data_IF_460068725047
#
_entry.id   IF_460068725047
#
_cell.length_a   1.000
_cell.length_b   1.000
_cell.length_c   1.000
_cell.angle_alpha   90.00
_cell.angle_beta   90.00
_cell.angle_gamma   90.00
#
_symmetry.space_group_name_H-M   'P 1'
#
loop_
_entity.id
_entity.type
_entity.pdbx_description
1 polymer ?
#
# COMPACT_ATOMS: atom_id res chain seq x y z
N UNK A 1 -15.24 -1.33 -26.64
CA UNK A 1 -15.48 -0.37 -25.73
C UNK A 1 -16.88 -0.18 -24.93
N UNK A 2 -17.06 -0.70 -23.89
CA UNK A 2 -17.67 -0.73 -22.95
C UNK A 2 -18.40 0.93 -22.77
N UNK A 3 -19.64 0.81 -23.00
CA UNK A 3 -19.91 2.76 -22.71
C UNK A 3 -19.91 2.55 -21.08
N UNK A 4 -19.11 2.67 -19.96
CA UNK A 4 -18.61 3.24 -18.86
C UNK A 4 -19.43 4.43 -18.68
N UNK A 5 -20.72 4.15 -17.91
CA UNK A 5 -21.38 5.50 -17.24
C UNK A 5 -20.49 6.36 -16.49
N UNK A 6 -20.41 7.67 -16.76
CA UNK A 6 -19.97 8.67 -15.46
C UNK A 6 -20.56 9.29 -14.40
N UNK A 7 -20.10 9.37 -13.37
CA UNK A 7 -20.49 10.37 -12.45
C UNK A 7 -19.96 11.49 -12.86
N UNK A 8 -20.57 13.00 -12.75
CA UNK A 8 -19.81 13.92 -13.01
C UNK A 8 -19.63 14.72 -11.94
N UNK A 9 -19.02 15.54 -11.57
CA UNK A 9 -18.66 16.64 -10.49
C UNK A 9 -17.89 17.38 -11.44
N UNK A 10 -18.97 18.82 -11.19
CA UNK A 10 -19.10 19.86 -11.59
C UNK A 10 -17.99 20.96 -10.52
N UNK A 11 -16.76 21.16 -11.06
CA UNK A 11 -15.92 21.87 -10.20
C UNK A 11 -15.92 23.35 -10.52
N UNK A 12 -16.00 24.34 -9.58
CA UNK A 12 -15.31 26.12 -9.69
C UNK A 12 -14.01 26.36 -8.98
N UNK A 13 -13.18 26.12 -10.39
CA UNK A 13 -11.63 26.26 -9.65
C UNK A 13 -11.28 27.60 -9.46
N UNK A 14 -10.79 27.72 -8.46
CA UNK A 14 -9.87 29.47 -8.63
C UNK A 14 -8.36 29.09 -8.88
N UNK A 15 -7.98 30.30 -9.56
CA UNK A 15 -6.58 30.02 -10.42
C UNK A 15 -6.21 31.83 -10.09
N UNK A 16 -4.66 32.13 -10.18
CA UNK A 16 -4.33 33.25 -10.00
C UNK A 16 -3.02 33.80 -10.97
N UNK A 17 -3.84 33.94 -12.36
CA UNK A 17 -2.77 34.63 -13.40
C UNK A 17 -2.33 35.91 -13.16
N UNK A 18 -1.64 36.28 -13.55
CA UNK A 18 -0.60 36.99 -13.53
C UNK A 18 -1.39 38.43 -14.53
N UNK A 19 -1.95 39.56 -14.17
CA UNK A 19 -2.13 40.40 -14.92
C UNK A 19 -1.96 41.87 -14.64
N UNK A 20 -1.79 42.83 -15.63
CA UNK A 20 -1.12 43.94 -15.13
C UNK A 20 -2.30 44.99 -14.85
N UNK A 21 -3.35 45.08 -13.63
CA UNK A 21 -4.43 46.03 -13.02
C UNK A 21 -4.24 47.54 -14.10
N UNK A 22 -5.32 48.65 -13.87
CA UNK A 22 -5.54 49.81 -14.86
C UNK A 22 -4.68 50.41 -14.46
N UNK A 23 -4.29 50.18 -12.72
CA UNK A 23 -3.37 51.16 -12.03
C UNK A 23 -2.10 50.78 -11.86
N UNK A 24 -1.48 49.39 -12.43
CA UNK A 24 -0.33 49.23 -12.37
C UNK A 24 0.34 48.90 -13.05
N UNK A 25 1.89 49.16 -13.12
CA UNK A 25 2.89 48.79 -13.96
C UNK A 25 3.65 47.53 -13.69
N UNK A 26 3.62 46.91 -12.99
CA UNK A 26 3.79 45.49 -12.64
C UNK A 26 2.64 44.63 -12.77
N UNK A 27 2.24 43.15 -13.19
CA UNK A 27 1.89 41.76 -12.91
C UNK A 27 1.54 41.85 -11.66
N UNK A 28 0.13 41.65 -11.11
CA UNK A 28 -0.13 41.12 -9.93
C UNK A 28 -1.21 39.98 -9.88
N UNK A 29 -0.69 38.93 -9.24
CA UNK A 29 -1.75 38.20 -9.38
C UNK A 29 -3.21 38.49 -9.07
N UNK A 30 -4.25 38.12 -9.71
CA UNK A 30 -5.37 38.49 -9.56
C UNK A 30 -6.43 37.00 -9.51
N UNK A 31 -7.78 36.78 -8.75
CA UNK A 31 -8.33 35.81 -8.87
C UNK A 31 -9.36 35.70 -9.38
N UNK A 32 -9.10 34.54 -10.31
CA UNK A 32 -10.16 34.37 -11.77
C UNK A 32 -10.66 32.64 -11.47
N UNK A 33 -11.61 32.36 -11.65
CA UNK A 33 -12.35 31.47 -11.61
C UNK A 33 -13.04 30.57 -12.74
N UNK A 34 -13.20 29.53 -12.66
CA UNK A 34 -13.80 29.12 -14.19
C UNK A 34 -14.54 27.71 -13.63
N UNK A 35 -15.26 27.02 -14.39
CA UNK A 35 -15.74 25.93 -14.47
C UNK A 35 -15.58 24.32 -15.19
N UNK A 36 -15.42 23.37 -14.28
CA UNK A 36 -14.58 22.47 -15.22
C UNK A 36 -15.50 21.16 -14.39
N UNK A 37 -15.86 20.03 -15.48
CA UNK A 37 -16.30 18.54 -15.15
C UNK A 37 -15.23 17.63 -14.79
N UNK A 38 -15.27 17.21 -14.43
CA UNK A 38 -14.26 15.70 -13.75
C UNK A 38 -15.54 14.82 -13.67
N UNK A 39 -15.05 13.41 -14.56
CA UNK A 39 -15.67 12.61 -14.76
C UNK A 39 -15.16 11.41 -14.19
N UNK A 40 -16.08 10.48 -13.03
CA UNK A 40 -15.15 9.71 -12.33
C UNK A 40 -15.61 8.25 -12.94
N UNK A 41 -15.88 6.84 -13.04
CA UNK A 41 -15.96 5.71 -13.54
C UNK A 41 -16.93 5.53 -12.64
N UNK A 42 -18.29 4.89 -13.28
CA UNK A 42 -18.99 4.40 -12.60
C UNK A 42 -19.41 2.64 -13.29
N UNK A 43 -19.83 1.98 -11.93
CA UNK A 43 -19.83 0.07 -12.42
C UNK A 43 -20.62 -0.29 -11.66
N UNK A 44 -20.82 -1.49 -12.06
CA UNK A 44 -21.76 -1.65 -11.12
C UNK A 44 -21.18 -3.13 -9.94
N UNK A 45 -21.73 -3.34 -8.79
CA UNK A 45 -20.95 -4.47 -8.37
C UNK A 45 -20.60 -5.70 -8.95
N UNK A 46 -21.43 -6.25 -10.01
CA UNK A 46 -20.91 -7.33 -11.03
C UNK A 46 -18.99 -7.06 -11.18
N UNK A 47 -19.35 -6.01 -11.99
CA UNK A 47 -17.92 -5.37 -12.30
C UNK A 47 -17.28 -5.45 -11.39
N UNK A 48 -17.08 -5.19 -10.45
CA UNK A 48 -16.27 -4.36 -9.50
C UNK A 48 -16.25 -5.70 -8.51
N UNK A 49 -16.16 -6.78 -8.14
CA UNK A 49 -16.81 -7.29 -7.42
C UNK A 49 -16.37 -7.27 -5.58
N UNK A 50 -16.75 -7.69 -4.68
CA UNK A 50 -16.21 -7.23 -3.25
C UNK A 50 -14.95 -8.88 -3.59
N UNK A 51 -13.81 -8.99 -3.07
CA UNK A 51 -12.88 -9.95 -3.01
C UNK A 51 -12.40 -10.18 -1.86
N UNK A 52 -12.32 -9.38 -0.90
CA UNK A 52 -12.10 -9.71 0.88
C UNK A 52 -13.12 -9.20 1.41
N UNK A 53 -12.74 -9.67 2.85
CA UNK A 53 -13.99 -8.81 3.73
C UNK A 53 -12.42 -8.61 5.08
N UNK A 54 -12.32 -7.85 5.58
CA UNK A 54 -10.91 -7.17 6.17
C UNK A 54 -11.48 -6.26 7.44
N UNK A 55 -10.61 -6.92 8.23
CA UNK A 55 -10.85 -6.70 9.77
C UNK A 55 -10.58 -5.42 10.02
N UNK A 56 -11.57 -4.43 10.14
CA UNK A 56 -11.05 -3.12 10.49
C UNK A 56 -11.20 -2.41 11.96
N UNK A 57 -10.46 -3.27 12.68
CA UNK A 57 -10.26 -3.13 14.46
C UNK A 57 -10.21 -1.56 14.71
N UNK A 58 -9.52 -0.90 13.67
CA UNK A 58 -8.89 0.65 14.06
C UNK A 58 -9.41 1.36 13.21
N UNK A 59 -10.70 1.33 12.21
CA UNK A 59 -11.12 2.36 11.34
C UNK A 59 -10.79 3.01 10.08
N UNK A 60 -9.65 1.90 9.47
CA UNK A 60 -8.30 3.00 8.42
C UNK A 60 -9.16 2.50 7.32
N UNK A 61 -10.50 1.19 7.09
CA UNK A 61 -10.65 1.01 6.41
C UNK A 61 -12.03 1.81 6.06
N UNK A 62 -12.83 2.28 6.81
CA UNK A 62 -14.29 3.12 7.26
C UNK A 62 -14.91 2.01 7.46
N UNK A 63 -14.45 0.81 8.16
CA UNK A 63 -15.87 0.18 8.97
C UNK A 63 -15.69 0.90 10.52
N UNK A 64 -17.08 0.77 10.47
CA UNK A 64 -17.50 1.24 12.24
C UNK A 64 -17.10 -0.21 12.96
N UNK A 65 -15.95 0.45 14.65
CA UNK A 65 -15.41 -0.29 15.75
C UNK A 65 -15.73 -1.76 15.72
N UNK A 66 -15.14 -3.17 14.94
CA UNK A 66 -14.79 -4.17 14.66
C UNK A 66 -16.07 -4.58 13.41
N UNK A 67 -16.18 -4.13 12.70
CA UNK A 67 -16.93 -4.46 11.38
C UNK A 67 -15.84 -4.89 10.14
N UNK A 68 -16.28 -5.65 9.17
CA UNK A 68 -15.11 -6.16 8.61
C UNK A 68 -15.32 -5.33 7.22
N UNK A 69 -14.41 -4.34 7.04
CA UNK A 69 -14.42 -3.39 5.73
C UNK A 69 -14.05 -4.58 4.25
N UNK A 70 -15.25 -4.19 3.07
CA UNK A 70 -15.12 -4.52 2.16
C UNK A 70 -14.14 -4.51 1.10
N UNK A 71 -13.56 -5.01 0.78
CA UNK A 71 -12.19 -4.94 -0.88
C UNK A 71 -13.19 -5.52 -1.95
N UNK A 72 -12.98 -4.70 -2.35
CA UNK A 72 -13.34 -4.66 -4.02
C UNK A 72 -12.01 -4.74 -5.20
N UNK A 73 -12.36 -5.47 -5.93
CA UNK A 73 -11.55 -5.52 -7.37
C UNK A 73 -11.75 -5.06 -8.59
N UNK A 74 -11.53 -4.05 -9.51
CA UNK A 74 -11.68 -3.58 -10.71
C UNK A 74 -10.58 -3.51 -11.50
N UNK A 75 -10.84 -3.93 -12.45
CA UNK A 75 -9.94 -3.62 -13.76
C UNK A 75 -8.03 -3.59 -13.05
N UNK A 76 -7.87 -5.50 -11.71
CA UNK A 76 -7.10 -5.17 -11.79
C UNK A 76 -6.10 -4.57 -10.42
N UNK A 77 -6.92 -3.36 -9.49
CA UNK A 77 -7.04 -2.71 -8.67
C UNK A 77 -7.75 -2.53 -7.29
N UNK A 78 -7.14 -2.46 -6.27
CA UNK A 78 -8.08 -2.47 -5.08
C UNK A 78 -8.84 -1.51 -4.42
N UNK A 79 -9.87 -1.66 -4.21
CA UNK A 79 -10.43 -0.69 -4.21
C UNK A 79 -11.35 -0.80 -2.39
N UNK A 80 -11.17 0.60 -1.86
CA UNK A 80 -11.86 0.57 -0.39
C UNK A 80 -12.77 1.46 -0.32
N UNK A 81 -13.34 1.72 0.51
CA UNK A 81 -14.81 2.32 0.78
C UNK A 81 -14.78 3.69 1.61
N UNK A 82 -15.57 4.78 0.79
CA UNK A 82 -14.91 5.91 1.14
C UNK A 82 -16.26 5.95 2.24
N UNK A 83 -15.66 6.90 3.48
CA UNK A 83 -16.95 6.95 3.92
C UNK A 83 -17.41 8.18 4.16
N UNK A 84 -19.07 7.78 4.37
CA UNK A 84 -19.87 9.28 4.38
C UNK A 84 -20.06 9.41 6.25
N UNK A 85 -20.35 8.42 6.93
CA UNK A 85 -20.68 8.29 8.24
C UNK A 85 -19.65 7.45 9.20
N UNK A 86 -20.15 7.18 10.31
CA UNK A 86 -18.96 6.27 10.90
C UNK A 86 -19.68 4.58 10.69
N UNK A 87 -21.02 4.68 10.04
CA UNK A 87 -20.93 3.11 9.68
C UNK A 87 -21.86 2.93 8.52
N UNK A 88 -21.74 4.05 7.75
CA UNK A 88 -22.16 4.23 5.76
C UNK A 88 -20.89 4.53 5.15
N UNK A 89 -20.88 3.90 4.07
CA UNK A 89 -20.28 4.52 2.45
C UNK A 89 -21.24 6.01 1.97
N UNK A 90 -20.17 6.74 1.75
CA UNK A 90 -20.26 7.53 0.74
C UNK A 90 -21.31 7.90 -0.28
N UNK A 91 -22.44 8.29 -0.61
CA UNK A 91 -22.89 8.02 -1.77
C UNK A 91 -22.75 8.89 -2.80
N UNK A 92 -22.48 8.73 -4.25
CA UNK A 92 -22.14 9.59 -5.45
C UNK A 92 -23.25 11.12 -4.95
N UNK A 93 -22.96 12.13 -4.69
CA UNK A 93 -23.53 13.43 -5.20
C UNK A 93 -24.36 13.49 -3.36
N UNK A 94 -23.75 13.06 -2.28
CA UNK A 94 -24.02 13.11 -1.19
C UNK A 94 -23.24 14.37 -0.54
N UNK A 95 -23.19 15.00 0.62
CA UNK A 95 -22.31 15.77 1.12
C UNK A 95 -20.76 15.77 1.27
N UNK A 96 -20.66 14.38 1.36
CA UNK A 96 -19.36 13.81 1.67
C UNK A 96 -18.72 13.75 0.19
N UNK A 97 -19.80 13.68 -1.23
CA UNK A 97 -19.17 13.21 -2.22
C UNK A 97 -19.91 14.13 -3.32
N UNK A 98 -20.23 15.05 -3.48
CA UNK A 98 -21.06 15.85 -3.96
C UNK A 98 -20.77 16.08 -5.69
N UNK A 99 -21.89 16.30 -6.67
CA UNK A 99 -21.95 16.87 -7.73
C UNK A 99 -21.19 17.90 -8.14
N UNK A 100 -21.02 18.42 -7.16
CA UNK A 100 -20.50 20.04 -7.19
C UNK A 100 -19.77 20.37 -6.05
N UNK A 101 -18.27 21.17 -6.65
CA UNK A 101 -17.19 21.02 -5.47
C UNK A 101 -16.65 22.49 -6.39
N UNK A 102 -15.96 23.18 -4.81
CA UNK A 102 -15.27 24.32 -4.68
C UNK A 102 -13.58 24.19 -4.59
N UNK A 103 -13.24 24.70 -5.48
CA UNK A 103 -11.24 24.80 -5.30
C UNK A 103 -10.55 25.69 -5.83
N UNK A 104 -9.89 26.36 -4.53
CA UNK A 104 -8.91 27.00 -4.55
C UNK A 104 -7.36 26.79 -4.96
N UNK A 105 -6.94 27.19 -6.37
CA UNK A 105 -5.45 27.00 -6.59
C UNK A 105 -4.54 28.25 -6.68
N UNK A 106 -3.16 28.02 -6.03
CA UNK A 106 -2.36 29.10 -6.01
C UNK A 106 -1.57 28.99 -7.30
N UNK A 107 -2.01 28.40 -8.11
CA UNK A 107 -1.18 28.23 -9.89
C UNK A 107 -1.77 29.66 -10.87
N UNK A 108 -0.55 30.05 -11.23
CA UNK A 108 -0.77 30.82 -12.50
C UNK A 108 -1.62 30.35 -13.57
N UNK A 109 -1.56 28.89 -13.85
CA UNK A 109 -2.55 28.37 -14.79
C UNK A 109 -3.40 27.89 -14.92
N UNK A 110 -4.84 27.67 -15.32
CA UNK A 110 -5.74 27.23 -15.47
C UNK A 110 -5.48 25.66 -15.79
N UNK A 111 -4.56 24.86 -16.48
CA UNK A 111 -4.39 23.71 -16.72
C UNK A 111 -3.73 23.40 -15.38
N UNK A 112 -2.66 23.92 -14.52
CA UNK A 112 -2.03 22.85 -13.29
C UNK A 112 -3.52 23.25 -12.11
N UNK A 113 -4.36 24.52 -11.99
CA UNK A 113 -5.03 24.15 -11.44
C UNK A 113 -6.21 23.23 -12.18
N UNK A 114 -6.77 22.56 -12.68
CA UNK A 114 -7.28 21.87 -13.19
C UNK A 114 -6.40 20.12 -12.85
N UNK A 115 -5.42 20.19 -13.19
CA UNK A 115 -4.35 18.98 -12.96
C UNK A 115 -4.52 18.87 -10.94
N UNK A 116 -4.14 19.74 -10.41
CA UNK A 116 -4.61 20.42 -8.88
C UNK A 116 -5.65 19.68 -8.35
N UNK A 117 -6.97 20.14 -8.80
CA UNK A 117 -8.44 19.74 -8.48
C UNK A 117 -8.50 18.42 -8.88
N UNK A 118 -7.99 17.71 -9.99
CA UNK A 118 -8.12 16.67 -10.31
C UNK A 118 -7.52 15.47 -9.43
N UNK A 119 -6.75 15.43 -9.34
CA UNK A 119 -6.04 14.80 -7.94
C UNK A 119 -6.79 14.40 -6.90
N UNK A 120 -7.93 15.20 -6.53
CA UNK A 120 -8.56 14.84 -5.22
C UNK A 120 -10.01 13.56 -5.58
N UNK A 121 -9.75 13.32 -7.28
CA UNK A 121 -10.54 12.41 -8.16
C UNK A 121 -9.95 11.18 -8.27
N UNK A 122 -8.81 10.87 -8.44
CA UNK A 122 -7.66 10.43 -8.79
C UNK A 122 -7.87 8.84 -7.86
N UNK A 123 -8.07 8.10 -8.78
CA UNK A 123 -8.21 6.10 -7.64
C UNK A 123 -9.58 6.87 -7.51
N UNK A 124 -10.61 7.26 -7.77
CA UNK A 124 -12.14 7.10 -7.57
C UNK A 124 -13.04 6.75 -8.26
N UNK A 125 -13.97 5.33 -7.62
CA UNK A 125 -14.74 4.84 -8.43
C UNK A 125 -16.37 4.46 -7.97
N UNK A 126 -17.41 4.79 -8.76
CA UNK A 126 -18.42 4.85 -7.93
C UNK A 126 -18.85 3.43 -8.58
N UNK A 127 -19.60 2.81 -6.91
CA UNK A 127 -19.93 1.43 -7.57
C UNK A 127 -21.76 1.33 -6.93
N UNK A 128 -22.39 0.84 -8.06
CA UNK A 128 -23.85 1.39 -7.54
C UNK A 128 -24.24 1.98 -6.81
N UNK A 129 -23.56 3.52 -6.90
CA UNK A 129 -23.71 5.01 -6.50
C UNK A 129 -22.89 5.14 -5.30
N UNK A 130 -22.37 3.92 -4.78
CA UNK A 130 -21.49 4.21 -3.80
C UNK A 130 -20.19 4.68 -4.29
N UNK A 131 -19.17 5.46 -2.96
CA UNK A 131 -17.69 5.63 -3.40
C UNK A 131 -16.75 4.94 -3.36
N UNK A 132 -15.93 4.62 -3.61
CA UNK A 132 -14.48 3.54 -3.10
C UNK A 132 -13.64 4.45 -3.97
N UNK A 133 -12.29 4.50 -3.32
CA UNK A 133 -11.06 4.69 -3.50
C UNK A 133 -10.09 3.29 -3.40
N UNK A 134 -9.07 3.55 -4.63
CA UNK A 134 -8.33 3.02 -4.98
C UNK A 134 -7.19 2.82 -3.73
N UNK A 135 -6.74 1.18 -3.20
CA UNK A 135 -5.86 0.92 -2.43
C UNK A 135 -4.93 0.06 -2.41
N UNK A 136 -3.53 -0.15 -1.86
CA UNK A 136 -2.71 -0.66 -1.90
C UNK A 136 -2.72 -2.24 -0.96
N UNK A 137 -2.44 -3.40 -1.75
CA UNK A 137 -2.64 -4.73 -1.17
C UNK A 137 -2.29 -5.29 -0.10
N UNK A 138 -3.53 -5.26 1.09
CA UNK A 138 -3.18 -5.26 2.50
C UNK A 138 -2.50 -6.96 3.02
N UNK A 139 -2.07 -6.84 3.57
CA UNK A 139 -0.86 -7.91 3.92
C UNK A 139 -0.48 -8.03 5.82
N UNK A 140 -0.58 -9.11 6.52
CA UNK A 140 -0.12 -9.22 7.79
C UNK A 140 0.86 -8.78 8.14
N UNK A 141 1.34 -7.79 9.43
CA UNK A 141 2.37 -7.65 9.50
C UNK A 141 2.84 -7.78 10.87
N UNK A 142 4.00 -8.39 11.42
CA UNK A 142 4.48 -8.38 12.48
C UNK A 142 5.51 -7.03 12.43
N UNK A 143 4.48 -6.22 14.50
CA UNK A 143 5.07 -5.19 14.73
C UNK A 143 6.08 -5.55 15.85
N UNK A 144 6.71 -4.65 16.33
CA UNK A 144 7.57 -4.90 17.55
C UNK A 144 7.49 -3.33 18.13
N UNK A 145 6.95 -3.40 19.91
CA UNK A 145 7.23 -2.26 20.03
C UNK A 145 7.80 -2.17 20.95
N UNK A 146 9.19 -1.05 21.35
CA UNK A 146 9.44 -1.74 22.71
C UNK A 146 11.43 -2.72 22.19
N UNK A 147 11.76 -2.85 23.57
CA UNK A 147 12.93 -3.90 23.76
C UNK A 147 12.66 -5.03 23.74
N UNK A 148 11.67 -5.86 23.57
CA UNK A 148 11.71 -6.96 23.70
C UNK A 148 11.06 -7.35 25.56
N UNK A 149 11.41 -8.90 25.74
CA UNK A 149 10.67 -9.51 27.25
C UNK A 149 9.66 -8.77 28.10
N UNK A 150 8.45 -8.12 27.17
CA UNK A 150 6.92 -7.80 27.48
C UNK A 150 7.37 -6.45 27.38
N UNK A 151 8.20 -5.53 27.28
CA UNK A 151 8.51 -4.09 27.22
C UNK A 151 8.38 -3.46 25.80
N UNK A 152 6.49 -3.20 25.74
CA UNK A 152 6.00 -2.77 24.59
C UNK A 152 5.49 -3.99 23.72
N UNK A 153 5.90 -5.08 23.31
CA UNK A 153 5.47 -6.61 23.09
C UNK A 153 5.75 -6.73 21.22
N UNK A 154 5.05 -7.91 20.77
CA UNK A 154 5.05 -7.84 19.58
C UNK A 154 3.13 -8.11 19.09
N UNK A 155 3.28 -7.81 17.70
CA UNK A 155 1.88 -7.60 17.25
C UNK A 155 1.34 -8.08 16.32
N UNK A 156 0.76 -8.45 15.93
CA UNK A 156 0.11 -9.09 14.20
C UNK A 156 -1.24 -8.34 13.77
N UNK A 157 -0.67 -7.38 12.59
CA UNK A 157 -1.86 -6.50 12.44
C UNK A 157 -2.23 -6.49 10.46
N UNK A 158 -3.02 -6.23 10.23
CA UNK A 158 -3.31 -5.99 8.90
C UNK A 158 -2.98 -4.64 8.69
N UNK A 159 -2.05 -4.52 7.45
CA UNK A 159 -2.02 -3.28 7.15
C UNK A 159 -1.29 -3.06 5.67
N UNK A 160 -2.05 -1.96 4.83
CA UNK A 160 -2.03 -1.61 3.39
C UNK A 160 -0.69 -1.15 3.15
N UNK A 161 0.70 -0.81 3.77
CA UNK A 161 1.55 0.01 3.80
C UNK A 161 2.20 -0.72 3.64
N UNK A 162 2.45 -0.93 1.57
CA UNK A 162 3.71 -1.60 1.20
C UNK A 162 5.13 -0.73 1.74
N UNK A 163 5.38 -1.07 3.09
CA UNK A 163 7.26 -0.89 4.04
C UNK A 163 6.84 -1.29 4.99
N UNK A 164 7.72 -2.14 4.97
CA UNK A 164 8.03 -2.74 6.30
C UNK A 164 9.56 -4.19 5.43
N UNK A 165 9.80 -4.58 6.61
CA UNK A 165 11.02 -5.91 6.82
C UNK A 165 10.19 -6.79 5.86
N UNK A 166 10.16 -7.13 4.44
CA UNK A 166 9.74 -8.39 3.99
C UNK A 166 9.59 -9.90 4.62
N UNK A 167 10.45 -10.25 5.96
CA UNK A 167 10.43 -11.31 6.24
C UNK A 167 9.28 -11.00 7.66
N UNK A 168 8.68 -10.13 7.73
CA UNK A 168 7.72 -9.70 8.76
C UNK A 168 6.50 -9.22 8.26
N UNK A 169 6.15 -9.56 6.67
CA UNK A 169 5.14 -9.44 6.10
C UNK A 169 4.70 -10.54 5.36
N UNK A 170 3.24 -10.75 5.62
CA UNK A 170 2.86 -11.68 5.11
C UNK A 170 1.59 -11.79 4.17
N UNK A 171 1.12 -11.98 2.94
CA UNK A 171 -0.22 -11.75 2.36
C UNK A 171 -1.14 -12.13 3.04
N UNK A 172 -2.70 -11.62 2.32
CA UNK A 172 -3.42 -11.65 3.68
C UNK A 172 -4.04 -12.95 2.99
N UNK A 173 -3.33 -14.11 1.99
CA UNK A 173 -3.73 -15.31 1.73
C UNK A 173 -2.97 -16.26 2.79
N UNK A 174 -2.18 -15.85 3.70
CA UNK A 174 -1.35 -16.40 4.60
C UNK A 174 -1.53 -16.21 6.19
N UNK A 175 -2.50 -16.18 6.27
CA UNK A 175 -2.77 -15.84 7.65
C UNK A 175 -2.38 -16.95 8.92
N UNK A 176 -2.25 -18.28 8.63
CA UNK A 176 -1.83 -18.97 9.56
C UNK A 176 -0.23 -18.81 9.56
N UNK A 177 0.20 -18.77 8.49
CA UNK A 177 1.75 -18.96 8.53
C UNK A 177 1.97 -17.49 9.13
N UNK A 178 1.53 -16.29 8.97
CA UNK A 178 1.90 -14.94 9.52
C UNK A 178 1.59 -14.90 11.36
N UNK A 179 0.45 -15.84 11.60
CA UNK A 179 0.33 -16.45 13.28
C UNK A 179 1.54 -16.81 13.40
N UNK A 180 1.93 -17.99 13.05
CA UNK A 180 3.16 -18.91 13.13
C UNK A 180 4.43 -18.29 13.59
N UNK A 181 4.96 -17.80 12.49
CA UNK A 181 6.08 -16.77 12.55
C UNK A 181 5.90 -15.62 13.59
N UNK A 182 4.69 -14.68 13.85
CA UNK A 182 4.26 -13.82 14.86
C UNK A 182 4.87 -14.64 16.24
N UNK A 183 3.93 -15.58 16.27
CA UNK A 183 4.46 -16.24 17.55
C UNK A 183 5.65 -16.77 17.84
N UNK A 184 6.57 -17.32 16.90
CA UNK A 184 7.75 -17.56 16.82
C UNK A 184 8.66 -16.43 17.25
N UNK A 185 8.75 -15.35 16.65
CA UNK A 185 9.23 -13.92 16.94
C UNK A 185 8.80 -13.49 18.21
N UNK A 186 8.03 -13.17 18.60
CA UNK A 186 7.48 -13.15 20.21
C UNK A 186 7.67 -13.51 21.04
N UNK A 187 7.79 -15.53 20.70
CA UNK A 187 8.70 -16.14 21.89
C UNK A 187 10.31 -15.80 21.59
N UNK A 188 11.03 -15.70 20.76
CA UNK A 188 12.59 -14.80 20.24
C UNK A 188 12.66 -13.60 21.03
N UNK A 189 11.59 -13.00 20.99
CA UNK A 189 11.82 -11.80 22.13
C UNK A 189 11.63 -11.72 23.68
N UNK A 190 11.13 -12.80 23.93
CA UNK A 190 10.43 -13.28 25.16
C UNK A 190 9.05 -12.17 25.18
N UNK A 191 8.43 -11.89 24.09
CA UNK A 191 7.13 -11.02 24.50
C UNK A 191 6.37 -12.29 24.85
N UNK A 192 6.13 -13.14 25.69
CA UNK A 192 5.06 -14.19 26.04
C UNK A 192 3.78 -13.50 26.18
N UNK A 193 3.69 -12.35 27.22
CA UNK A 193 2.18 -11.72 27.03
C UNK A 193 1.56 -11.12 25.55
N UNK A 194 2.01 -11.46 24.47
CA UNK A 194 1.82 -10.70 23.20
C UNK A 194 1.21 -11.91 22.87
N UNK A 195 1.50 -13.45 22.84
CA UNK A 195 0.97 -14.13 22.07
C UNK A 195 -0.64 -14.73 22.32
N UNK A 196 -1.83 -14.35 23.00
CA UNK A 196 -2.95 -14.51 22.97
C UNK A 196 -3.49 -13.51 22.35
N UNK A 197 -2.92 -12.32 22.18
CA UNK A 197 -3.21 -11.15 21.50
C UNK A 197 -2.81 -11.31 19.61
N UNK A 198 -1.52 -12.01 19.31
CA UNK A 198 -1.25 -12.53 18.38
C UNK A 198 -2.55 -13.47 18.06
N UNK A 199 -2.79 -14.73 18.67
CA UNK A 199 -3.59 -15.71 18.23
C UNK A 199 -5.32 -15.01 18.19
N UNK A 200 -5.67 -14.50 18.86
CA UNK A 200 -6.65 -13.58 18.29
C UNK A 200 -6.62 -12.08 17.29
N UNK A 201 -5.94 -12.60 15.95
CA UNK A 201 -5.55 -11.41 15.52
C UNK A 201 -7.19 -11.89 14.71
N UNK A 202 -7.59 -10.74 14.14
CA UNK A 202 -8.97 -10.88 13.53
C UNK A 202 -8.37 -11.89 11.71
N UNK A 203 -9.08 -12.78 11.07
CA UNK A 203 -8.23 -13.41 9.88
C UNK A 203 -9.48 -12.53 9.11
N UNK A 204 -8.65 -11.90 7.86
CA UNK A 204 -9.29 -11.62 7.03
C UNK A 204 -10.28 -12.61 6.24
N UNK A 205 -11.66 -12.75 5.83
CA UNK A 205 -12.30 -13.81 4.80
C UNK A 205 -11.83 -13.16 3.21
N UNK A 206 -11.20 -14.47 2.98
CA UNK A 206 -10.66 -14.20 0.83
C UNK A 206 -12.09 -14.78 0.45
N UNK A 207 -12.53 -14.20 -0.75
CA UNK A 207 -13.78 -14.56 -1.58
C UNK A 207 -13.10 -14.81 -2.80
N UNK A 208 -11.78 -13.69 -3.40
CA UNK A 208 -11.12 -14.27 -4.78
C UNK A 208 -9.71 -14.13 -3.89
N UNK A 209 -9.18 -15.37 -4.30
CA UNK A 209 -7.58 -15.45 -4.14
C UNK A 209 -6.72 -14.39 -4.91
N UNK A 210 -7.56 -14.67 -6.54
CA UNK A 210 -6.81 -14.60 -7.62
C UNK A 210 -6.48 -13.26 -7.97
N UNK A 211 -7.19 -12.13 -6.80
CA UNK A 211 -6.92 -10.44 -6.90
C UNK A 211 -6.22 -10.16 -5.87
N UNK A 212 -5.09 -10.64 -5.48
CA UNK A 212 -4.27 -10.75 -4.35
C UNK A 212 -2.76 -10.82 -5.35
N UNK A 213 -1.46 -10.35 -5.61
CA UNK A 213 -0.49 -9.90 -6.13
C UNK A 213 0.78 -10.26 -5.13
N UNK A 214 0.98 -9.98 -3.88
CA UNK A 214 1.96 -10.08 -3.17
C UNK A 214 2.80 -11.43 -2.80
N UNK A 215 3.64 -11.98 -3.34
CA UNK A 215 4.09 -13.17 -3.38
C UNK A 215 4.07 -13.37 -1.59
N UNK A 216 4.04 -14.74 -1.49
CA UNK A 216 3.99 -15.79 -0.69
C UNK A 216 5.42 -15.57 0.23
N UNK A 217 5.20 -15.87 1.38
CA UNK A 217 6.57 -15.84 2.34
C UNK A 217 7.69 -16.92 1.25
N UNK A 218 6.95 -17.92 1.05
CA UNK A 218 7.55 -18.93 0.31
C UNK A 218 8.58 -18.90 -0.16
N UNK A 219 7.82 -17.91 -1.62
CA UNK A 219 8.41 -17.69 -2.84
C UNK A 219 9.40 -16.25 -2.77
N UNK A 220 9.41 -15.53 -1.21
CA UNK A 220 10.15 -14.36 -1.17
C UNK A 220 11.65 -14.97 -0.92
N UNK A 221 11.37 -15.73 -0.08
CA UNK A 221 12.39 -16.90 0.32
C UNK A 221 13.43 -17.38 -0.52
N UNK A 222 11.97 -18.14 -1.52
CA UNK A 222 13.64 -19.02 -2.12
C UNK A 222 14.13 -17.53 -3.15
N UNK A 223 13.30 -16.64 -3.69
CA UNK A 223 14.40 -15.58 -4.22
C UNK A 223 14.90 -15.27 -3.86
N UNK A 224 14.80 -14.59 -2.62
CA UNK A 224 16.05 -14.27 -1.45
C UNK A 224 17.45 -15.32 -1.40
N UNK A 225 17.09 -16.31 -1.18
CA UNK A 225 18.04 -17.25 -1.10
C UNK A 225 18.83 -17.29 -2.59
N UNK A 226 18.16 -17.03 -3.58
CA UNK A 226 18.69 -17.47 -5.22
C UNK A 226 19.43 -16.26 -5.47
N UNK A 227 18.93 -15.22 -4.97
CA UNK A 227 19.58 -14.19 -4.54
C UNK A 227 21.04 -13.72 -4.16
N UNK A 228 20.73 -14.02 -2.95
CA UNK A 228 22.27 -14.31 -2.41
C UNK A 228 22.85 -14.88 -2.63
N UNK A 229 22.62 -16.42 -3.10
CA UNK A 229 23.53 -17.12 -3.49
C UNK A 229 24.19 -16.70 -4.64
N UNK A 230 23.77 -16.13 -5.80
CA UNK A 230 23.85 -15.70 -6.72
C UNK A 230 24.99 -14.49 -6.54
N UNK A 231 25.10 -13.79 -5.67
CA UNK A 231 26.06 -12.43 -4.98
C UNK A 231 27.16 -13.34 -4.14
N UNK A 232 27.26 -14.25 -3.45
CA UNK A 232 28.19 -15.13 -2.97
C UNK A 232 29.07 -15.75 -3.65
N UNK A 233 28.23 -16.22 -5.21
CA UNK A 233 29.47 -16.71 -5.87
C UNK A 233 30.15 -15.99 -6.76
N UNK A 234 29.65 -14.81 -7.39
CA UNK A 234 30.24 -13.33 -7.66
C UNK A 234 31.04 -12.89 -7.06
N UNK A 235 30.86 -12.91 -5.51
CA UNK A 235 31.80 -12.42 -4.48
C UNK A 235 33.35 -13.60 -4.58
N UNK A 236 32.91 -14.72 -4.74
CA UNK A 236 33.55 -15.52 -4.89
C UNK A 236 34.76 -15.33 -6.33
N UNK A 237 34.30 -15.13 -7.30
CA UNK A 237 34.85 -14.83 -8.45
C UNK A 237 36.00 -13.86 -8.46
N UNK A 238 35.52 -12.49 -7.92
CA UNK A 238 36.00 -11.44 -7.54
C UNK A 238 37.59 -12.17 -6.64
N UNK A 239 37.47 -13.27 -5.55
CA UNK A 239 38.44 -13.73 -4.58
C UNK A 239 39.43 -14.89 -5.42
N UNK A 240 38.84 -15.28 -6.76
CA UNK A 240 39.80 -16.56 -7.22
C UNK A 240 40.72 -15.74 -7.71
N UNK A 241 40.64 -14.68 -8.80
CA UNK A 241 41.58 -14.40 -9.27
C UNK A 241 43.33 -13.54 -8.42
N UNK A 242 43.85 -12.38 -9.35
CA UNK A 242 44.44 -11.89 -8.33
C UNK A 242 43.63 -11.32 -7.74
N UNK A 243 44.06 -11.08 -6.27
CA UNK A 243 43.41 -10.50 -4.98
C UNK A 243 44.06 -9.00 -5.24
N UNK A 244 43.36 -8.13 -5.78
CA UNK A 244 43.91 -6.79 -6.04
C UNK A 244 42.69 -5.52 -4.67
N UNK A 245 43.12 -4.44 -4.27
CA UNK A 245 42.72 -3.83 -3.17
C UNK A 245 40.48 -3.72 -3.62
N UNK A 246 40.74 -3.07 -5.85
CA UNK A 246 39.64 -3.27 -5.83
C UNK A 246 38.39 -4.74 -5.94
N UNK A 247 39.02 -5.92 -6.67
CA UNK A 247 38.54 -6.91 -6.23
C UNK A 247 37.94 -7.58 -4.67
N UNK A 248 38.97 -7.10 -3.62
CA UNK A 248 38.69 -6.95 -2.37
C UNK A 248 37.01 -6.22 -2.46
N UNK A 249 37.58 -4.91 -2.32
CA UNK A 249 36.38 -4.27 -1.95
C UNK A 249 35.03 -4.69 -2.61
N UNK A 250 34.91 -4.95 -4.14
CA UNK A 250 34.08 -5.82 -4.38
C UNK A 250 33.45 -6.66 -3.80
N UNK A 251 34.38 -7.28 -3.60
CA UNK A 251 33.64 -8.74 -3.04
C UNK A 251 33.07 -8.60 -1.54
N UNK A 252 33.67 -7.31 -0.90
CA UNK A 252 33.12 -7.09 0.10
C UNK A 252 31.40 -6.39 -0.10
N UNK A 253 31.75 -5.88 -1.40
CA UNK A 253 30.30 -5.17 -1.31
C UNK A 253 29.24 -6.12 -1.51
N UNK A 254 29.30 -6.86 -2.29
CA UNK A 254 28.66 -8.30 -2.74
C UNK A 254 28.48 -9.26 -1.36
N UNK A 255 29.38 -9.62 -0.61
CA UNK A 255 28.42 -9.73 0.65
C UNK A 255 27.57 -9.36 1.76
N UNK A 256 28.01 -7.46 1.76
CA UNK A 256 27.63 -7.15 2.61
C UNK A 256 25.83 -6.99 1.84
N UNK A 257 25.54 -6.68 0.75
CA UNK A 257 24.38 -6.95 0.15
C UNK A 257 24.04 -8.32 0.27
N UNK A 258 24.28 -9.32 0.07
CA UNK A 258 24.18 -10.84 0.82
C UNK A 258 23.69 -10.80 1.82
N UNK A 259 24.06 -10.46 3.06
CA UNK A 259 24.08 -10.63 4.29
C UNK A 259 22.69 -9.61 4.25
N UNK A 260 22.48 -8.23 4.19
CA UNK A 260 21.35 -7.73 4.12
C UNK A 260 20.45 -8.15 3.81
N UNK A 261 20.12 -8.73 2.33
CA UNK A 261 19.21 -9.50 1.83
C UNK A 261 18.75 -10.73 2.59
N UNK A 262 19.83 -11.73 3.30
CA UNK A 262 19.48 -12.56 4.11
C UNK A 262 18.07 -12.56 5.56
N UNK A 263 19.44 -11.44 6.53
CA UNK A 263 18.40 -10.61 7.34
C UNK A 263 17.72 -9.68 7.32
N UNK A 264 17.14 -9.24 5.76
CA UNK A 264 15.41 -9.11 5.66
C UNK A 264 14.73 -10.22 5.50
N UNK A 265 15.19 -11.37 5.00
CA UNK A 265 14.20 -12.49 4.82
C UNK A 265 13.92 -13.70 5.86
N UNK A 266 15.19 -13.32 7.10
CA UNK A 266 15.40 -14.20 8.24
C UNK A 266 15.91 -15.57 7.71
N UNK A 267 16.90 -15.29 6.66
CA UNK A 267 17.76 -16.97 6.35
C UNK A 267 18.90 -16.78 6.78
N UNK A 268 18.78 -18.17 7.63
CA UNK A 268 20.72 -18.13 8.67
C UNK A 268 21.40 -18.31 7.77
N UNK A 269 21.00 -19.38 6.61
CA UNK A 269 21.94 -19.90 5.55
C UNK A 269 21.59 -19.95 4.13
N UNK A 270 22.68 -19.74 3.49
CA UNK A 270 22.17 -20.16 1.81
C UNK A 270 23.09 -21.15 1.27
N UNK A 271 22.74 -22.32 1.07
CA UNK A 271 23.29 -23.54 0.60
C UNK A 271 24.39 -23.27 -0.53
N UNK A 272 25.38 -24.15 -0.36
CA UNK A 272 26.66 -24.16 -1.04
C UNK A 272 26.52 -24.10 -2.56
N UNK A 273 27.00 -23.52 -3.64
CA UNK A 273 27.05 -23.92 -5.40
C UNK A 273 27.09 -25.15 -5.44
N UNK A 274 25.93 -26.20 -5.60
CA UNK A 274 27.08 -27.58 -5.46
C UNK A 274 26.22 -28.81 -4.98
N UNK A 275 25.52 -28.13 -3.79
CA UNK A 275 24.61 -29.24 -2.89
C UNK A 275 23.43 -30.30 -3.14
N UNK A 276 23.39 -29.54 -4.59
CA UNK A 276 22.17 -30.83 -4.79
C UNK A 276 22.24 -31.94 -5.13
N UNK A 277 22.64 -33.21 -4.64
CA UNK A 277 22.64 -34.47 -4.98
C UNK A 277 21.54 -34.98 -4.92
#
# INVERSE_FOLDING_TARGET
>A
MENHEFFTVTSTIGFRPYRVPPRCRKARPVQETFTHEFRIPRVTSEEAPVVALVPDDRGYLGSSDGDDAPLRSYNGQLYTAVMGGRTDIAAAGSDRFPSTAAYESWSPMEFEAIQEAGRKFEGILVVDGQVWKTTSEPSYKIETLGMGGNHGGTLLEVSFLDRGNPGRQFPLTEYEHAVASAIEFANKRGDTNSIKMIRETPRATILDPSAFKIPTQAQRLANAEEQARALVVKAAGFLAGATTHDSLWSAKKLIEEADSLMYQHGLDEVAAAGANT
#
